data_IF_470283621449
#
_entry.id   IF_470283621449
#
_cell.length_a   1.000
_cell.length_b   1.000
_cell.length_c   1.000
_cell.angle_alpha   90.00
_cell.angle_beta   90.00
_cell.angle_gamma   90.00
#
_symmetry.space_group_name_H-M   'P 1'
#
loop_
_entity.id
_entity.type
_entity.pdbx_description
1 polymer ?
#
# COMPACT_ATOMS: atom_id res chain seq x y z
N UNK A 1 9.25 33.16 10.62
CA UNK A 1 8.35 34.59 10.43
C UNK A 1 7.91 34.65 8.70
N UNK A 2 6.26 34.90 8.52
CA UNK A 2 5.78 34.70 7.45
C UNK A 2 4.99 36.01 6.81
N UNK A 3 5.60 36.15 5.42
CA UNK A 3 5.07 37.02 4.75
C UNK A 3 3.36 36.40 3.68
N UNK A 4 2.56 37.35 3.81
CA UNK A 4 1.45 36.18 2.90
C UNK A 4 0.85 37.68 2.16
N UNK A 5 1.22 37.32 0.53
CA UNK A 5 0.53 37.83 -0.56
C UNK A 5 -0.42 37.34 -1.24
N UNK A 6 -1.97 38.29 -1.68
CA UNK A 6 -2.65 37.41 -2.36
C UNK A 6 -2.73 38.47 -3.67
N UNK A 7 -2.59 37.89 -4.92
CA UNK A 7 -2.83 38.25 -6.78
C UNK A 7 -3.83 37.71 -7.04
N UNK A 8 -5.17 38.05 -7.17
CA UNK A 8 -6.35 37.54 -8.12
C UNK A 8 -7.07 35.95 -7.24
N UNK A 9 -6.42 34.97 -8.02
CA UNK A 9 -6.38 33.62 -7.49
C UNK A 9 -5.38 33.20 -6.59
N UNK A 10 -4.02 33.62 -6.90
CA UNK A 10 -2.60 32.88 -6.23
C UNK A 10 -2.60 33.74 -4.81
N UNK A 11 -2.14 32.81 -3.96
CA UNK A 11 -1.60 33.18 -2.33
C UNK A 11 -0.48 32.69 -2.21
N UNK A 12 0.78 34.09 -2.42
CA UNK A 12 2.23 33.93 -2.21
C UNK A 12 2.22 33.58 -0.67
N UNK A 13 2.77 32.85 0.18
CA UNK A 13 3.03 32.42 1.28
C UNK A 13 5.40 32.51 1.55
N UNK A 14 5.28 33.41 1.65
CA UNK A 14 6.79 33.10 1.53
C UNK A 14 7.38 33.06 3.07
N UNK A 15 8.22 32.50 3.48
CA UNK A 15 8.69 32.15 5.04
C UNK A 15 9.96 32.34 4.77
N UNK A 16 10.26 33.21 6.14
CA UNK A 16 11.95 33.83 6.39
C UNK A 16 12.38 33.15 7.75
N UNK A 17 13.18 32.28 7.98
CA UNK A 17 13.23 31.52 9.01
C UNK A 17 12.67 30.42 9.23
N UNK A 18 12.43 29.97 10.82
CA UNK A 18 11.95 28.81 11.47
C UNK A 18 10.77 29.09 10.79
N UNK A 19 10.10 28.10 10.13
CA UNK A 19 8.49 27.87 10.08
C UNK A 19 7.82 27.46 11.67
N UNK A 20 6.88 27.85 12.06
CA UNK A 20 6.26 27.47 13.16
C UNK A 20 5.08 27.29 12.71
N UNK A 21 4.23 26.77 13.96
CA UNK A 21 3.21 26.16 14.19
C UNK A 21 1.74 27.57 14.25
N UNK A 22 2.59 28.55 14.72
CA UNK A 22 2.01 29.63 14.89
C UNK A 22 1.89 30.82 13.64
N UNK A 23 3.12 30.09 12.84
CA UNK A 23 3.05 30.85 11.79
C UNK A 23 1.63 30.19 10.96
N UNK A 24 2.07 28.66 10.71
CA UNK A 24 1.06 28.04 10.22
C UNK A 24 -0.79 28.22 10.41
N UNK A 25 -1.09 28.48 11.46
CA UNK A 25 -2.28 29.07 11.43
C UNK A 25 -2.56 30.24 11.33
N UNK A 26 -1.62 31.24 11.29
CA UNK A 26 -2.18 32.84 10.97
C UNK A 26 -1.93 32.46 8.96
N UNK A 27 -1.59 31.47 8.64
CA UNK A 27 -1.75 31.47 7.53
C UNK A 27 -3.45 31.12 6.93
N UNK A 28 -3.42 29.72 7.64
CA UNK A 28 -5.04 29.09 7.43
C UNK A 28 -6.35 30.30 7.80
N UNK A 29 -6.12 30.76 8.63
CA UNK A 29 -6.80 31.76 9.34
C UNK A 29 -7.20 32.90 7.86
N UNK A 30 -5.82 33.61 7.31
CA UNK A 30 -6.01 34.22 6.42
C UNK A 30 -6.35 33.56 4.73
N UNK A 31 -6.19 32.21 4.58
CA UNK A 31 -6.66 32.00 3.24
C UNK A 31 -8.13 31.17 3.75
N UNK A 32 -8.81 30.80 5.27
CA UNK A 32 -10.04 30.05 4.42
C UNK A 32 -10.95 31.59 5.13
N UNK A 33 -10.65 32.66 5.88
CA UNK A 33 -11.79 33.74 6.12
C UNK A 33 -11.21 35.17 5.78
N UNK A 34 -10.25 35.39 5.10
CA UNK A 34 -9.82 36.69 4.60
C UNK A 34 -9.86 37.07 3.32
N UNK A 35 -9.36 35.97 2.87
CA UNK A 35 -9.61 35.88 1.44
C UNK A 35 -10.25 35.30 0.70
N UNK A 36 -11.18 36.11 -0.02
CA UNK A 36 -12.22 35.61 -0.83
C UNK A 36 -12.16 34.92 -1.92
N UNK A 37 -12.02 33.74 -3.00
CA UNK A 37 -11.37 33.19 -4.04
C UNK A 37 -12.65 33.06 -5.63
N UNK A 38 -12.66 33.59 -6.57
CA UNK A 38 -13.45 33.42 -7.04
C UNK A 38 -12.88 32.13 -8.15
N UNK A 39 -13.45 30.95 -7.48
CA UNK A 39 -13.32 29.62 -7.90
C UNK A 39 -12.07 29.22 -6.95
N UNK A 40 -11.28 28.63 -7.60
CA UNK A 40 -10.40 27.58 -6.78
C UNK A 40 -8.64 28.40 -6.84
N UNK A 41 -8.72 28.74 -4.98
CA UNK A 41 -7.28 29.36 -5.12
C UNK A 41 -6.11 28.25 -5.28
N UNK A 42 -4.90 29.18 -5.87
CA UNK A 42 -3.54 28.41 -6.38
C UNK A 42 -2.50 29.54 -5.01
N UNK A 43 -1.79 27.92 -4.54
CA UNK A 43 -1.29 28.32 -3.12
C UNK A 43 0.37 28.22 -4.19
N UNK A 44 1.38 28.97 -3.99
CA UNK A 44 3.01 29.55 -4.30
C UNK A 44 3.72 29.42 -2.56
N UNK A 45 4.15 28.54 -2.41
CA UNK A 45 5.17 28.47 -1.24
C UNK A 45 6.35 29.17 -1.40
N UNK A 46 6.85 30.25 -0.95
CA UNK A 46 8.15 30.60 -1.53
C UNK A 46 8.81 30.10 0.06
N UNK A 47 9.97 29.36 -0.09
CA UNK A 47 10.80 28.69 1.18
C UNK A 47 12.06 28.91 0.83
N UNK A 48 12.84 29.72 -0.01
CA UNK A 48 13.96 30.02 -0.04
C UNK A 48 14.93 30.31 0.90
N UNK A 49 14.12 31.33 1.92
CA UNK A 49 14.57 31.86 3.14
C UNK A 49 14.48 30.85 4.30
N UNK A 50 13.64 30.04 3.83
CA UNK A 50 13.17 29.06 5.14
C UNK A 50 14.22 28.35 5.85
N UNK A 51 15.17 28.70 6.73
CA UNK A 51 15.79 27.53 7.72
C UNK A 51 15.51 26.12 8.28
N UNK A 52 14.77 26.34 9.23
CA UNK A 52 13.70 24.93 10.07
C UNK A 52 12.17 24.92 9.83
N UNK A 53 11.85 23.78 9.88
CA UNK A 53 10.32 23.23 9.50
C UNK A 53 10.02 22.37 10.81
N UNK A 54 9.00 22.57 11.76
CA UNK A 54 9.05 21.81 12.93
C UNK A 54 7.75 20.53 12.13
N UNK A 55 7.70 19.30 13.01
CA UNK A 55 7.17 18.36 13.01
C UNK A 55 5.57 18.53 12.73
N UNK A 56 5.63 19.40 13.79
CA UNK A 56 3.85 19.63 14.37
C UNK A 56 3.00 20.25 13.29
N UNK A 57 4.02 21.42 12.35
CA UNK A 57 3.68 22.27 11.21
C UNK A 57 3.68 21.18 10.21
N UNK A 58 3.98 20.53 9.85
CA UNK A 58 3.89 19.41 9.03
C UNK A 58 2.56 18.63 9.33
N UNK A 59 2.54 18.32 10.74
CA UNK A 59 1.03 17.63 10.93
C UNK A 59 -0.26 18.81 10.53
N UNK A 60 -0.25 19.58 10.68
CA UNK A 60 -1.30 20.92 10.47
C UNK A 60 -1.54 21.06 8.76
N UNK A 61 -0.38 21.00 8.61
CA UNK A 61 -0.20 21.20 6.94
C UNK A 61 -1.15 19.93 6.29
N UNK A 62 -0.78 18.62 6.85
CA UNK A 62 -1.64 17.07 6.34
C UNK A 62 -2.91 17.33 6.37
N UNK A 63 -3.47 18.10 7.88
CA UNK A 63 -5.10 18.09 8.01
C UNK A 63 -5.33 19.28 7.52
N UNK A 64 -4.94 20.31 7.07
CA UNK A 64 -5.57 21.50 6.75
C UNK A 64 -5.60 20.81 5.12
N UNK A 65 -4.72 20.12 4.61
CA UNK A 65 -5.15 19.91 3.16
C UNK A 65 -6.00 18.51 3.20
N UNK A 66 -6.26 17.98 3.94
CA UNK A 66 -7.16 16.70 3.95
C UNK A 66 -8.01 17.09 3.76
N UNK A 67 -8.84 18.36 4.85
CA UNK A 67 -9.96 19.36 4.82
C UNK A 67 -10.52 20.32 3.66
N UNK A 68 -9.05 21.11 3.17
CA UNK A 68 -9.91 22.27 2.47
C UNK A 68 -8.85 21.56 1.06
N UNK A 69 -7.92 20.55 0.70
CA UNK A 69 -7.56 20.51 -0.53
C UNK A 69 -7.93 20.76 -1.78
N UNK A 70 -9.64 20.00 -1.67
CA UNK A 70 -10.72 20.05 -2.84
C UNK A 70 -10.62 21.92 -3.63
N UNK A 71 -10.38 22.53 -2.33
CA UNK A 71 -10.71 24.32 -2.82
C UNK A 71 -9.27 24.57 -3.63
N UNK A 72 -8.22 24.03 -3.42
CA UNK A 72 -7.49 24.19 -4.04
C UNK A 72 -7.08 23.89 -5.22
N UNK A 73 -6.37 24.81 -6.23
CA UNK A 73 -6.17 24.41 -7.91
C UNK A 73 -4.73 23.35 -8.04
N UNK A 74 -3.73 24.77 -8.23
CA UNK A 74 -2.55 24.32 -8.34
C UNK A 74 -1.79 25.15 -6.58
N UNK A 75 -0.55 23.78 -6.62
CA UNK A 75 0.40 24.68 -5.53
C UNK A 75 1.63 24.02 -5.90
N UNK A 76 2.28 25.52 -5.60
CA UNK A 76 3.94 25.22 -6.23
C UNK A 76 4.71 25.35 -5.17
N UNK A 77 5.82 24.66 -5.22
CA UNK A 77 6.73 25.55 -3.70
C UNK A 77 8.11 25.67 -4.83
N UNK A 78 8.64 26.53 -4.06
CA UNK A 78 9.73 27.13 -4.90
C UNK A 78 10.84 27.47 -3.33
N UNK A 79 11.88 26.85 -3.43
CA UNK A 79 13.12 26.48 -2.76
C UNK A 79 14.33 26.26 -3.34
N UNK A 80 15.40 26.85 -2.64
CA UNK A 80 16.89 27.10 -3.18
C UNK A 80 18.06 25.66 -2.86
N UNK A 81 17.00 24.96 -1.55
CA UNK A 81 17.77 23.82 -1.09
C UNK A 81 17.34 22.49 -1.19
N UNK A 82 18.19 21.21 -1.73
CA UNK A 82 17.94 20.19 -2.11
C UNK A 82 17.00 19.37 -0.75
N UNK A 83 17.33 19.66 0.63
CA UNK A 83 16.78 18.61 1.74
C UNK A 83 15.73 19.21 1.53
N UNK A 84 15.42 20.42 1.64
CA UNK A 84 13.42 21.14 1.35
C UNK A 84 12.58 20.43 0.02
N UNK A 85 13.54 19.81 -0.67
CA UNK A 85 12.66 19.52 -2.17
C UNK A 85 12.92 18.50 -1.48
N UNK A 86 13.42 17.16 -0.85
CA UNK A 86 13.20 16.03 -0.58
C UNK A 86 11.77 16.15 0.61
N UNK A 87 12.13 17.26 1.48
CA UNK A 87 10.76 16.90 2.81
C UNK A 87 9.62 17.26 2.03
N UNK A 88 9.47 18.14 1.01
CA UNK A 88 8.35 18.42 0.13
C UNK A 88 7.48 16.80 -0.55
N UNK A 89 8.29 15.81 -0.57
CA UNK A 89 8.83 14.87 -1.85
C UNK A 89 8.17 14.12 -0.65
N UNK A 90 9.32 13.93 0.52
CA UNK A 90 8.72 12.90 1.66
C UNK A 90 7.29 12.90 2.21
N UNK A 91 7.29 14.33 1.88
CA UNK A 91 5.39 14.24 3.05
C UNK A 91 4.21 14.29 2.04
N UNK A 92 4.63 14.44 1.15
CA UNK A 92 3.50 13.46 0.12
C UNK A 92 3.63 12.07 -0.42
N UNK A 93 4.97 11.45 0.28
CA UNK A 93 4.66 10.20 0.49
C UNK A 93 3.86 10.01 1.88
N UNK A 94 3.60 10.36 2.39
CA UNK A 94 3.05 10.37 3.59
C UNK A 94 1.46 10.78 3.55
N UNK A 95 0.98 11.74 2.24
CA UNK A 95 -0.24 12.03 2.24
C UNK A 95 -0.86 11.43 1.13
N UNK A 96 -0.28 10.57 0.66
CA UNK A 96 -1.13 9.97 -0.91
C UNK A 96 -1.45 8.32 -0.55
N UNK A 97 -2.56 7.78 -1.03
CA UNK A 97 -3.13 6.98 -1.35
C UNK A 97 -2.59 6.22 -2.38
N UNK A 98 -1.59 7.09 -2.94
CA UNK A 98 -0.62 6.18 -4.18
C UNK A 98 0.81 6.17 -3.70
N UNK A 99 1.23 5.93 -2.21
CA UNK A 99 2.49 5.43 -1.71
C UNK A 99 1.70 4.09 -1.29
N UNK A 100 0.96 4.10 -0.46
CA UNK A 100 -0.09 2.98 0.38
C UNK A 100 -0.53 2.10 -1.32
N UNK A 101 -0.33 2.69 -2.09
CA UNK A 101 -0.83 1.61 -3.30
C UNK A 101 0.39 1.10 -3.69
N UNK A 102 1.14 1.92 -3.96
CA UNK A 102 2.70 1.27 -4.36
C UNK A 102 3.29 0.41 -3.70
N UNK A 103 2.84 0.01 -2.17
CA UNK A 103 3.81 -0.70 -1.27
C UNK A 103 2.63 -1.87 -1.49
N UNK A 104 1.10 -1.86 -1.69
CA UNK A 104 0.76 -2.74 -1.77
C UNK A 104 0.39 -3.49 -3.10
N UNK A 105 0.40 -2.75 -4.13
CA UNK A 105 1.06 -3.47 -5.89
C UNK A 105 2.20 -4.31 -5.49
N UNK A 106 3.32 -3.58 -4.86
CA UNK A 106 4.93 -4.62 -4.83
C UNK A 106 4.72 -5.35 -4.01
N UNK A 107 3.67 -5.25 -2.83
CA UNK A 107 3.60 -6.50 -1.72
C UNK A 107 3.03 -7.66 -2.50
N UNK A 108 1.94 -7.33 -3.39
CA UNK A 108 1.21 -8.29 -3.50
C UNK A 108 2.01 -9.21 -5.06
N UNK A 109 3.29 -8.24 -6.00
CA UNK A 109 3.73 -8.97 -7.14
C UNK A 109 4.66 -10.18 -6.11
N UNK A 110 5.49 -9.40 -4.77
CA UNK A 110 6.03 -10.50 -4.44
C UNK A 110 5.60 -11.36 -3.53
N UNK A 111 4.20 -11.61 -3.28
CA UNK A 111 3.71 -12.55 -2.60
C UNK A 111 2.76 -13.33 -3.65
N UNK A 112 1.93 -12.58 -4.36
CA UNK A 112 1.33 -13.85 -5.25
C UNK A 112 2.34 -14.06 -6.14
N UNK A 113 3.29 -13.72 -6.92
CA UNK A 113 4.37 -13.45 -8.02
C UNK A 113 5.22 -14.92 -7.11
N UNK A 114 5.47 -14.84 -6.03
CA UNK A 114 6.33 -16.13 -5.43
C UNK A 114 5.21 -17.38 -5.53
N UNK A 115 4.06 -17.44 -4.56
CA UNK A 115 3.22 -18.06 -4.88
C UNK A 115 3.34 -18.81 -6.52
N UNK A 116 3.11 -18.01 -7.45
CA UNK A 116 3.18 -18.46 -8.78
C UNK A 116 4.25 -19.57 -9.11
N UNK A 117 5.92 -18.49 -8.62
CA UNK A 117 6.90 -19.50 -8.85
C UNK A 117 6.65 -20.69 -7.87
N UNK A 118 6.31 -20.67 -6.96
CA UNK A 118 6.58 -21.80 -6.22
C UNK A 118 5.44 -22.64 -6.98
N UNK A 119 4.38 -22.60 -7.61
CA UNK A 119 3.70 -23.59 -8.13
C UNK A 119 3.56 -24.13 -9.44
N UNK A 120 4.67 -22.98 -10.61
CA UNK A 120 4.41 -23.52 -11.56
C UNK A 120 5.96 -24.05 -11.67
N UNK A 121 6.93 -23.64 -10.91
CA UNK A 121 9.00 -23.66 -11.51
C UNK A 121 9.09 -24.57 -10.28
N UNK A 122 9.11 -24.29 -8.94
CA UNK A 122 9.61 -25.00 -8.13
C UNK A 122 9.22 -26.13 -7.48
N UNK A 123 8.10 -26.79 -7.58
CA UNK A 123 7.18 -27.50 -6.95
C UNK A 123 7.66 -28.64 -8.40
N UNK A 124 7.26 -28.51 -9.06
CA UNK A 124 7.29 -29.31 -10.58
C UNK A 124 9.11 -29.78 -10.44
N UNK A 125 9.92 -28.69 -10.65
CA UNK A 125 11.59 -28.89 -10.42
C UNK A 125 12.23 -29.95 -9.24
N UNK A 126 11.42 -29.71 -8.37
CA UNK A 126 11.68 -30.36 -6.88
C UNK A 126 11.27 -31.95 -7.35
N UNK A 127 9.77 -32.25 -8.12
CA UNK A 127 9.64 -33.49 -8.18
C UNK A 127 10.24 -33.90 -9.14
N UNK A 128 11.04 -33.75 -10.06
CA UNK A 128 12.12 -34.60 -10.47
C UNK A 128 13.07 -35.00 -10.15
N UNK A 129 13.65 -34.71 -8.91
CA UNK A 129 14.78 -35.24 -8.70
C UNK A 129 14.78 -36.87 -8.47
N UNK A 130 15.44 -37.54 -8.39
CA UNK A 130 16.21 -38.89 -8.37
C UNK A 130 15.49 -39.37 -6.60
N UNK A 131 15.98 -38.61 -5.86
CA UNK A 131 16.26 -39.36 -4.54
C UNK A 131 14.99 -38.22 -3.90
N UNK A 132 13.94 -39.17 -3.12
CA UNK A 132 13.13 -38.37 -2.28
C UNK A 132 13.30 -37.85 -1.41
N UNK A 133 14.77 -38.12 -0.87
CA UNK A 133 15.50 -37.10 0.65
C UNK A 133 15.73 -36.20 0.33
N UNK A 134 16.23 -35.86 -1.15
CA UNK A 134 16.96 -34.84 -2.12
C UNK A 134 15.67 -33.83 -1.79
N UNK A 135 14.99 -34.56 -2.16
CA UNK A 135 13.13 -33.89 -2.60
C UNK A 135 13.04 -33.03 -1.42
N UNK A 136 12.89 -33.29 -0.25
CA UNK A 136 12.11 -32.89 0.79
C UNK A 136 13.51 -31.79 1.24
N UNK A 137 14.37 -32.07 1.53
CA UNK A 137 15.83 -31.35 2.14
C UNK A 137 15.29 -29.89 1.32
N UNK A 138 15.91 -29.86 0.20
CA UNK A 138 15.51 -29.24 -0.82
C UNK A 138 14.20 -27.77 -0.84
N UNK A 139 13.05 -28.73 -0.60
CA UNK A 139 11.80 -27.83 -0.37
C UNK A 139 12.09 -27.18 0.71
N UNK A 140 12.33 -27.97 1.77
CA UNK A 140 12.29 -27.42 2.84
C UNK A 140 13.11 -25.90 3.27
N UNK A 141 14.60 -26.55 2.89
CA UNK A 141 15.55 -24.90 2.90
C UNK A 141 14.73 -23.58 1.88
N UNK A 142 14.31 -23.89 0.62
CA UNK A 142 13.68 -23.08 0.17
C UNK A 142 12.63 -22.77 0.42
N UNK A 143 11.50 -23.50 1.06
CA UNK A 143 10.19 -23.39 1.75
C UNK A 143 10.54 -21.91 3.09
N UNK A 144 11.62 -22.97 3.77
CA UNK A 144 11.53 -21.82 5.19
C UNK A 144 11.73 -20.51 4.87
N UNK A 145 13.11 -20.22 3.73
CA UNK A 145 12.96 -18.69 3.59
C UNK A 145 11.68 -18.02 2.81
N UNK A 146 11.32 -18.72 1.85
CA UNK A 146 10.26 -18.31 1.27
C UNK A 146 9.24 -17.95 2.42
N UNK A 147 8.69 -18.83 3.05
CA UNK A 147 7.66 -18.10 4.06
C UNK A 147 7.82 -16.95 4.75
N UNK A 148 8.88 -16.56 5.23
CA UNK A 148 9.40 -15.75 6.08
C UNK A 148 9.10 -13.85 5.21
N UNK A 149 9.73 -14.42 3.59
CA UNK A 149 9.32 -13.35 2.38
C UNK A 149 7.60 -13.16 2.71
N UNK A 150 6.92 -14.25 2.51
CA UNK A 150 5.43 -14.50 2.21
C UNK A 150 4.97 -13.28 3.44
N UNK A 151 5.08 -14.03 4.46
CA UNK A 151 4.42 -13.09 5.80
C UNK A 151 4.84 -11.84 5.91
N UNK A 152 5.72 -11.52 5.59
CA UNK A 152 6.21 -10.10 5.60
C UNK A 152 5.39 -9.44 4.17
N UNK A 153 5.66 -9.95 3.19
CA UNK A 153 5.06 -9.24 1.77
C UNK A 153 3.15 -8.92 2.20
N UNK A 154 2.67 -10.59 2.66
CA UNK A 154 0.93 -10.44 3.24
C UNK A 154 0.85 -9.57 4.05
N UNK A 155 1.84 -9.51 5.09
CA UNK A 155 1.30 -8.07 6.10
C UNK A 155 1.27 -7.18 5.78
N UNK A 156 2.25 -6.65 4.56
CA UNK A 156 2.35 -5.21 4.01
C UNK A 156 0.73 -5.05 3.57
N UNK A 157 0.65 -5.80 2.58
CA UNK A 157 -0.59 -5.95 1.84
C UNK A 157 -1.88 -5.69 2.65
N UNK A 158 -1.86 -6.56 3.71
CA UNK A 158 -3.09 -6.19 4.17
C UNK A 158 -2.77 -4.80 4.96
N UNK A 159 -2.01 -4.46 5.81
CA UNK A 159 -2.04 -3.15 6.20
C UNK A 159 -2.35 -2.31 5.39
N UNK A 160 -1.24 -2.10 3.77
CA UNK A 160 -1.36 -0.90 3.19
C UNK A 160 -3.02 -0.88 2.81
N UNK A 161 -3.44 -1.83 2.74
CA UNK A 161 -4.89 -2.50 1.38
C UNK A 161 -6.04 -2.07 2.50
N UNK A 162 -5.99 -2.41 4.18
CA UNK A 162 -6.82 -1.24 4.77
C UNK A 162 -6.71 0.10 5.32
N UNK A 163 -5.29 0.40 4.94
CA UNK A 163 -5.45 1.92 5.64
C UNK A 163 -5.71 2.78 4.05
N UNK A 164 -5.70 1.87 2.73
CA UNK A 164 -6.14 2.62 1.51
C UNK A 164 -8.09 2.98 1.84
N UNK A 165 -8.69 1.76 2.26
CA UNK A 165 -9.62 1.68 2.51
C UNK A 165 -9.93 2.84 3.63
N UNK A 166 -9.53 3.01 4.59
CA UNK A 166 -9.70 3.91 5.48
C UNK A 166 -9.52 5.51 4.89
N UNK A 167 -8.41 5.41 4.14
CA UNK A 167 -7.85 7.27 3.43
C UNK A 167 -9.03 7.62 2.61
N UNK A 168 -9.78 6.21 1.89
CA UNK A 168 -10.26 6.60 0.67
C UNK A 168 -12.18 6.91 1.50
N UNK A 169 -11.99 6.74 2.20
CA UNK A 169 -13.73 5.76 2.74
C UNK A 169 -14.40 5.38 2.46
N UNK A 170 -13.35 4.43 1.87
CA UNK A 170 -13.97 3.25 1.16
C UNK A 170 -14.93 1.56 1.53
N UNK A 171 -15.20 2.21 3.29
CA UNK A 171 -16.28 1.14 4.12
C UNK A 171 -17.25 0.51 3.38
N UNK A 172 -18.16 1.98 2.99
CA UNK A 172 -19.44 1.39 2.71
C UNK A 172 -19.53 0.30 1.49
N UNK A 173 -18.25 0.55 0.44
CA UNK A 173 -18.14 -0.48 -0.73
C UNK A 173 -18.78 -1.65 -0.81
N UNK A 174 -18.05 -2.60 0.76
CA UNK A 174 -18.49 -3.59 1.30
C UNK A 174 -19.75 -4.24 2.08
N UNK A 175 -20.89 -3.15 1.22
CA UNK A 175 -22.26 -3.22 1.90
C UNK A 175 -22.52 -3.71 0.14
N UNK A 176 -22.01 -3.29 -0.68
CA UNK A 176 -22.29 -3.33 -2.25
C UNK A 176 -22.10 -4.36 -2.70
N UNK A 177 -22.82 -5.67 -3.28
CA UNK A 177 -22.48 -7.03 -3.87
C UNK A 177 -21.60 -6.27 -5.21
N UNK A 178 -21.68 -5.23 -5.74
CA UNK A 178 -21.03 -4.47 -7.23
C UNK A 178 -19.10 -4.43 -6.75
N UNK A 179 -18.96 -4.42 -5.82
CA UNK A 179 -17.59 -4.59 -5.60
C UNK A 179 -17.10 -5.99 -4.83
N UNK A 180 -17.26 -7.17 -5.03
CA UNK A 180 -17.19 -8.17 -5.21
C UNK A 180 -15.62 -8.29 -4.98
N UNK A 181 -14.95 -7.82 -5.56
CA UNK A 181 -13.17 -8.27 -5.56
C UNK A 181 -12.80 -7.26 -4.65
N UNK A 182 -13.30 -6.68 -3.93
CA UNK A 182 -13.15 -5.98 -2.68
C UNK A 182 -13.22 -6.93 -1.43
N UNK A 183 -14.45 -7.66 -1.64
CA UNK A 183 -14.66 -9.18 -0.58
C UNK A 183 -13.14 -10.10 -0.95
N UNK A 184 -13.15 -10.30 -2.05
CA UNK A 184 -12.09 -11.39 -2.52
C UNK A 184 -10.75 -10.81 -2.34
N UNK A 185 -10.75 -9.66 -2.24
CA UNK A 185 -8.94 -9.42 -1.64
C UNK A 185 -9.15 -9.91 -0.10
N UNK A 186 -9.79 -9.38 0.31
CA UNK A 186 -9.89 -9.50 1.67
C UNK A 186 -10.02 -11.21 2.55
N UNK A 187 -10.90 -11.84 1.71
CA UNK A 187 -10.68 -13.42 2.02
C UNK A 187 -9.60 -14.13 1.29
N UNK A 188 -8.94 -14.03 0.44
CA UNK A 188 -7.43 -14.01 -0.41
C UNK A 188 -6.39 -13.58 1.56
N UNK A 189 -6.73 -12.65 1.18
CA UNK A 189 -5.73 -12.03 2.61
C UNK A 189 -5.94 -13.05 3.66
N UNK A 190 -6.98 -12.81 4.07
CA UNK A 190 -7.51 -13.85 5.84
C UNK A 190 -7.01 -15.16 5.26
N UNK A 191 -7.47 -15.96 4.06
CA UNK A 191 -7.47 -17.32 3.84
C UNK A 191 -5.34 -17.30 4.24
N UNK A 192 -4.49 -16.67 3.18
CA UNK A 192 -3.56 -16.51 3.03
C UNK A 192 -2.21 -16.48 4.63
N UNK A 193 -2.77 -15.25 5.16
CA UNK A 193 -2.62 -15.00 7.19
C UNK A 193 -3.07 -15.94 7.55
N UNK A 194 -4.15 -16.84 7.84
CA UNK A 194 -4.16 -18.32 8.47
C UNK A 194 -3.19 -19.29 8.37
N UNK A 195 -3.20 -19.33 6.99
CA UNK A 195 -2.00 -20.60 6.35
C UNK A 195 -0.69 -19.83 7.10
N UNK A 196 -0.24 -19.12 6.82
CA UNK A 196 1.24 -18.71 7.03
C UNK A 196 1.47 -18.19 8.51
N UNK A 197 0.34 -17.75 8.78
CA UNK A 197 0.55 -17.41 10.90
C UNK A 197 0.12 -18.37 11.75
N UNK A 198 -1.05 -19.46 11.41
CA UNK A 198 -1.67 -20.32 12.29
C UNK A 198 -1.21 -21.57 11.51
N UNK A 199 -1.34 -22.09 10.25
CA UNK A 199 -1.69 -23.53 9.95
C UNK A 199 0.23 -23.75 9.65
N UNK A 200 0.78 -23.02 9.16
CA UNK A 200 2.27 -23.47 8.98
C UNK A 200 3.06 -23.62 10.03
N UNK A 201 3.08 -22.61 11.06
CA UNK A 201 4.02 -23.22 12.52
C UNK A 201 3.25 -24.01 13.18
N UNK A 202 1.93 -24.13 13.36
CA UNK A 202 1.20 -25.02 14.60
C UNK A 202 1.07 -26.25 13.54
N UNK A 203 0.54 -26.89 12.11
CA UNK A 203 0.06 -27.71 11.84
C UNK A 203 1.17 -28.13 10.21
N UNK A 204 0.93 -27.44 9.63
CA UNK A 204 1.50 -27.71 8.22
C UNK A 204 3.07 -28.06 7.97
N UNK A 205 3.77 -27.72 8.73
CA UNK A 205 5.34 -27.76 8.85
C UNK A 205 5.68 -29.33 9.89
N UNK A 206 4.97 -29.84 10.81
CA UNK A 206 4.92 -30.82 11.22
C UNK A 206 4.05 -31.88 10.26
N UNK A 207 2.99 -31.87 10.08
CA UNK A 207 2.22 -32.81 9.18
C UNK A 207 3.08 -33.14 7.74
N UNK A 208 4.44 -32.09 7.45
CA UNK A 208 4.23 -32.22 5.58
C UNK A 208 5.66 -33.36 6.55
N UNK A 209 6.78 -32.88 7.27
CA UNK A 209 7.48 -33.48 7.86
C UNK A 209 7.26 -35.24 7.75
N UNK A 210 6.20 -35.82 8.44
CA UNK A 210 5.77 -36.69 8.60
C UNK A 210 4.92 -37.45 7.75
N UNK A 211 4.42 -36.74 7.13
CA UNK A 211 3.85 -37.47 5.51
C UNK A 211 4.59 -37.56 4.29
N UNK A 212 5.55 -37.05 4.18
CA UNK A 212 6.53 -36.88 3.29
C UNK A 212 7.65 -37.75 3.30
N UNK A 213 7.79 -37.88 4.76
CA UNK A 213 8.72 -39.49 4.85
C UNK A 213 8.33 -41.05 4.46
N UNK A 214 6.75 -40.97 4.50
CA UNK A 214 6.10 -41.95 4.41
C UNK A 214 5.86 -42.11 2.84
N UNK A 215 4.95 -40.80 2.49
CA UNK A 215 4.42 -41.25 0.77
C UNK A 215 4.76 -39.46 0.22
N UNK A 216 5.80 -39.29 -0.30
CA UNK A 216 6.97 -37.85 -0.67
C UNK A 216 6.00 -37.52 -1.92
N UNK A 217 5.95 -38.44 -2.60
CA UNK A 217 5.32 -38.01 -4.34
C UNK A 217 3.68 -37.61 -4.16
N UNK A 218 2.84 -38.40 -3.15
CA UNK A 218 1.49 -37.74 -2.63
C UNK A 218 1.56 -36.87 -2.15
N UNK A 219 2.13 -36.30 -0.99
CA UNK A 219 2.26 -35.10 -0.62
C UNK A 219 2.80 -34.53 -1.43
N UNK A 220 3.98 -34.38 -1.81
CA UNK A 220 4.01 -33.10 -3.34
C UNK A 220 2.85 -32.66 -3.90
N UNK A 221 2.31 -33.92 -4.63
CA UNK A 221 0.89 -33.88 -5.37
C UNK A 221 -0.22 -32.97 -4.73
N UNK A 222 -0.12 -33.36 -3.61
CA UNK A 222 -1.54 -32.36 -2.84
C UNK A 222 -1.36 -31.21 -2.56
N UNK A 223 0.34 -31.02 -2.20
CA UNK A 223 0.78 -29.72 -2.01
C UNK A 223 0.22 -28.74 -3.74
N UNK A 224 0.81 -29.22 -4.71
CA UNK A 224 0.81 -28.81 -6.02
C UNK A 224 -0.58 -28.20 -6.29
N UNK A 225 -1.52 -29.28 -6.15
CA UNK A 225 -3.11 -29.04 -6.20
C UNK A 225 -3.89 -27.74 -4.94
N UNK A 226 -3.08 -27.44 -4.03
CA UNK A 226 -3.52 -26.72 -3.36
C UNK A 226 -3.01 -25.54 -3.67
N UNK A 227 -1.71 -25.61 -3.73
CA UNK A 227 -0.97 -24.17 -4.64
C UNK A 227 -1.70 -23.47 -5.45
N UNK A 228 -2.10 -24.63 -6.60
CA UNK A 228 -2.52 -24.21 -8.06
C UNK A 228 -4.09 -24.01 -7.74
N UNK A 229 -4.58 -24.08 -6.81
CA UNK A 229 -6.04 -23.37 -5.96
C UNK A 229 -6.15 -22.53 -5.66
N UNK A 230 -5.19 -21.94 -4.37
CA UNK A 230 -4.91 -21.03 -4.38
C UNK A 230 -4.15 -20.17 -4.99
N UNK A 231 -3.71 -20.27 -6.05
CA UNK A 231 -2.84 -19.37 -7.34
C UNK A 231 -4.01 -18.96 -8.27
N UNK A 232 -5.00 -19.78 -8.22
CA UNK A 232 -5.81 -19.58 -9.46
C UNK A 232 -6.84 -18.33 -8.64
N UNK A 233 -7.48 -18.86 -7.35
CA UNK A 233 -8.59 -17.50 -6.70
C UNK A 233 -7.49 -16.16 -6.37
N UNK A 234 -6.46 -16.40 -6.13
CA UNK A 234 -5.62 -15.23 -6.11
C UNK A 234 -5.48 -14.15 -7.46
N UNK A 235 -5.18 -15.18 -8.45
CA UNK A 235 -5.26 -14.21 -9.90
C UNK A 235 -6.28 -13.68 -10.13
N UNK A 236 -7.87 -14.42 -10.05
CA UNK A 236 -8.83 -14.17 -10.68
C UNK A 236 -9.26 -12.89 -9.23
N UNK A 237 -8.72 -12.98 -8.03
CA UNK A 237 -9.05 -11.75 -7.37
C UNK A 237 -7.98 -10.55 -7.70
N UNK A 238 -7.01 -10.60 -8.56
CA UNK A 238 -6.01 -9.60 -8.87
C UNK A 238 -6.65 -9.15 -10.18
N UNK A 239 -7.18 -9.60 -10.94
CA UNK A 239 -7.49 -9.40 -12.02
C UNK A 239 -8.61 -8.87 -12.02
N UNK A 240 -9.40 -9.18 -11.01
CA UNK A 240 -11.09 -8.53 -10.46
C UNK A 240 -10.74 -7.06 -9.94
N UNK A 241 -9.50 -7.35 -8.89
CA UNK A 241 -9.58 -5.75 -8.60
C UNK A 241 -8.71 -4.87 -9.46
N UNK A 242 -8.21 -4.86 -9.65
CA UNK A 242 -7.62 -4.09 -11.34
C UNK A 242 -8.73 -4.11 -12.26
N UNK A 243 -9.52 -4.63 -12.79
CA UNK A 243 -10.67 -4.39 -13.47
C UNK A 243 -11.66 -3.57 -13.07
N UNK A 244 -11.91 -4.16 -11.54
CA UNK A 244 -13.24 -3.11 -10.49
C UNK A 244 -12.78 -1.82 -10.45
N UNK A 245 -11.20 -1.42 -10.25
CA UNK A 245 -10.93 -0.31 -9.48
C UNK A 245 -11.07 0.81 -11.04
N UNK A 246 -10.75 -0.20 -12.30
CA UNK A 246 -10.68 0.78 -13.83
C UNK A 246 -12.52 0.48 -14.37
N UNK A 247 -12.89 0.65 -13.11
CA UNK A 247 -14.47 0.91 -13.45
C UNK A 247 -14.97 -0.25 -14.72
N UNK A 248 -14.66 -1.56 -14.96
CA UNK A 248 -14.72 -2.58 -16.03
C UNK A 248 -16.00 -3.10 -15.87
N UNK A 249 -16.29 -3.22 -14.48
CA UNK A 249 -17.55 -3.91 -14.50
C UNK A 249 -18.87 -3.17 -14.19
N UNK A 250 -19.81 -3.48 -15.11
CA UNK A 250 -20.88 -2.57 -15.44
C UNK A 250 -22.06 -2.97 -14.47
N UNK A 251 -22.44 -3.11 -13.67
CA UNK A 251 -23.67 -3.19 -12.40
C UNK A 251 -23.24 -1.94 -11.19
N UNK A 252 -23.80 -1.02 -11.81
CA UNK A 252 -25.08 -0.54 -12.46
C UNK A 252 -25.60 0.44 -11.70
N UNK A 253 -25.78 1.65 -11.98
CA UNK A 253 -26.15 3.27 -11.66
C UNK A 253 -25.12 3.36 -10.14
#
# INVERSE_FOLDING_TARGET
>A
MINIEKTQNVVVLAVIGEFTLADYKDFEDKVLHQYHFDGRANLLFDWRDMVDYSVDVAWEEIKFMREHGSEFGRVAVVTDDQWQTWSAWVSNLFIDADVARVLHVLGVVLWIGGVAMVTTVLLPAVQQFKSEHEQIEFFEQVESRFATQARFTTLIVGISGFYMIYLLDAWSRFTELRYWWMHAMVFVWIMFSIMLYILEPLVLHKWFINRARVKPQATFNLILRMHWVMLSISLITTAGAVAGSHGWFPLGF
#
